data_IF_239648085720
#
_entry.id   IF_239648085720
#
_cell.length_a   1.000
_cell.length_b   1.000
_cell.length_c   1.000
_cell.angle_alpha   90.00
_cell.angle_beta   90.00
_cell.angle_gamma   90.00
#
_symmetry.space_group_name_H-M   'P 1'
#
loop_
_entity.id
_entity.type
_entity.pdbx_description
1 polymer ?
#
# COMPACT_ATOMS: atom_id res chain seq x y z
N UNK A 1 -12.09 -11.96 -22.26
CA UNK A 1 -12.04 -10.47 -22.07
C UNK A 1 -10.33 -10.59 -21.28
N UNK A 2 -9.73 -9.81 -21.83
CA UNK A 2 -8.13 -9.27 -22.20
C UNK A 2 -7.87 -8.41 -20.60
N UNK A 3 -7.33 -9.14 -19.52
CA UNK A 3 -6.76 -8.61 -18.36
C UNK A 3 -5.39 -7.83 -18.95
N UNK A 4 -5.64 -6.70 -18.81
CA UNK A 4 -4.56 -5.19 -18.36
C UNK A 4 -3.13 -5.47 -17.78
N UNK A 5 -3.33 -6.16 -16.10
CA UNK A 5 -2.77 -6.37 -15.52
C UNK A 5 -2.74 -8.22 -14.82
N UNK A 6 -1.51 -8.54 -15.32
CA UNK A 6 -1.37 -9.66 -14.66
C UNK A 6 -0.09 -10.17 -13.68
N UNK A 7 -0.36 -10.90 -12.90
CA UNK A 7 0.35 -11.61 -11.64
C UNK A 7 -0.30 -12.52 -10.95
N UNK A 8 0.83 -13.38 -9.86
CA UNK A 8 0.57 -14.19 -9.18
C UNK A 8 -0.23 -13.48 -7.49
N UNK A 9 -0.91 -14.41 -6.86
CA UNK A 9 -1.55 -14.14 -5.41
C UNK A 9 -0.47 -14.55 -5.02
N UNK A 10 -0.73 -14.03 -4.05
CA UNK A 10 0.82 -14.26 -2.86
C UNK A 10 0.43 -15.32 -2.09
N UNK A 11 -0.91 -15.92 -1.56
CA UNK A 11 -1.95 -16.85 -1.21
C UNK A 11 -1.77 -18.29 -1.01
N UNK A 12 -2.39 -18.41 -2.59
CA UNK A 12 -2.24 -19.68 -3.29
C UNK A 12 -1.44 -19.37 -4.19
N UNK A 13 -0.83 -18.72 -5.28
CA UNK A 13 0.06 -19.35 -6.07
C UNK A 13 -0.62 -18.72 -7.52
N UNK A 14 -2.44 -18.80 -7.27
CA UNK A 14 -3.22 -18.42 -8.74
C UNK A 14 -2.80 -17.34 -9.16
N UNK A 15 -3.18 -17.44 -10.85
CA UNK A 15 -3.24 -16.46 -11.22
C UNK A 15 -4.38 -14.98 -10.57
N UNK A 16 -3.48 -14.38 -10.83
CA UNK A 16 -5.00 -12.37 -10.26
C UNK A 16 -4.02 -11.54 -11.51
N UNK A 17 -5.78 -11.18 -11.82
CA UNK A 17 -5.39 -10.23 -12.97
C UNK A 17 -6.12 -8.88 -11.80
N UNK A 18 -6.04 -7.72 -12.86
CA UNK A 18 -6.84 -6.02 -12.90
C UNK A 18 -6.63 -5.64 -11.68
N UNK A 19 -7.94 -5.36 -10.94
CA UNK A 19 -8.56 -5.28 -9.75
C UNK A 19 -8.07 -6.03 -8.48
N UNK A 20 -8.19 -7.19 -8.69
CA UNK A 20 -6.97 -8.30 -7.84
C UNK A 20 -5.63 -8.06 -7.76
N UNK A 21 -5.21 -7.70 -8.43
CA UNK A 21 -3.68 -7.40 -8.61
C UNK A 21 -3.06 -6.42 -7.96
N UNK A 22 -4.55 -5.33 -8.36
CA UNK A 22 -4.06 -3.51 -8.02
C UNK A 22 -3.82 -4.03 -6.35
N UNK A 23 -5.26 -4.10 -6.05
CA UNK A 23 -5.72 -4.68 -4.64
C UNK A 23 -4.80 -5.21 -3.67
N UNK A 24 -4.05 -6.25 -3.81
CA UNK A 24 -2.80 -7.21 -3.90
C UNK A 24 -1.94 -6.06 -3.45
N UNK A 25 -1.17 -5.27 -4.62
CA UNK A 25 -0.24 -4.12 -4.99
C UNK A 25 -0.59 -3.40 -3.93
N UNK A 26 -1.56 -2.96 -3.40
CA UNK A 26 -1.88 -1.86 -2.58
C UNK A 26 -1.56 -2.32 -1.17
N UNK A 27 -1.80 -3.68 -1.19
CA UNK A 27 -1.77 -4.17 0.25
C UNK A 27 0.08 -4.25 0.79
N UNK A 28 0.14 -4.66 0.03
CA UNK A 28 1.74 -4.90 -0.01
C UNK A 28 2.26 -3.60 0.24
N UNK A 29 2.14 -2.71 -0.32
CA UNK A 29 2.81 -1.17 -0.27
C UNK A 29 2.23 -0.86 1.31
N UNK A 30 0.83 -1.02 1.37
CA UNK A 30 1.09 0.27 2.83
C UNK A 30 1.41 -1.26 4.37
N UNK A 31 1.44 -2.61 4.11
CA UNK A 31 1.76 -3.26 5.40
C UNK A 31 3.38 -3.49 5.20
N UNK A 32 4.02 -3.03 3.82
CA UNK A 32 5.70 -3.10 3.86
C UNK A 32 5.84 -1.78 4.93
N UNK A 33 6.96 -2.08 5.87
CA UNK A 33 7.75 -1.27 6.58
C UNK A 33 8.73 -0.39 5.27
N UNK A 34 8.99 0.66 5.74
CA UNK A 34 10.03 1.31 4.59
C UNK A 34 11.28 0.61 5.54
N UNK A 35 12.28 0.51 4.59
CA UNK A 35 13.45 -0.17 5.14
C UNK A 35 13.44 -1.80 5.43
N UNK A 36 12.75 -2.08 4.72
CA UNK A 36 12.32 -3.82 5.09
C UNK A 36 13.02 -4.64 3.79
N UNK A 37 12.52 -3.67 2.78
CA UNK A 37 12.66 -4.27 1.72
C UNK A 37 14.38 -4.23 0.84
N UNK A 38 15.10 -5.31 0.54
CA UNK A 38 16.88 -5.61 0.31
C UNK A 38 16.76 -5.25 -0.88
N UNK A 39 17.52 -4.05 -1.04
CA UNK A 39 17.81 -3.39 -1.97
C UNK A 39 16.86 -2.05 -2.80
N UNK A 40 16.01 -2.31 -1.95
CA UNK A 40 14.97 -1.09 -2.17
C UNK A 40 14.22 -0.68 -0.85
N UNK A 41 14.90 -0.04 0.60
CA UNK A 41 15.10 0.28 1.48
C UNK A 41 13.78 1.33 1.25
N UNK A 42 13.16 2.26 0.38
CA UNK A 42 12.68 3.62 0.14
C UNK A 42 11.07 2.61 -0.01
N UNK A 43 11.08 1.48 -0.24
CA UNK A 43 9.67 1.00 -0.70
C UNK A 43 8.70 0.71 0.67
N UNK A 44 7.79 0.73 0.61
CA UNK A 44 6.58 0.72 1.78
C UNK A 44 5.88 1.97 2.30
N UNK A 45 5.20 1.62 3.08
CA UNK A 45 4.56 2.67 4.17
C UNK A 45 5.45 3.16 5.40
N UNK A 46 5.41 4.34 5.82
CA UNK A 46 5.73 4.91 7.73
C UNK A 46 4.43 4.53 8.40
N UNK A 47 3.56 3.81 8.17
CA UNK A 47 2.31 3.02 9.33
C UNK A 47 2.92 1.98 10.29
N UNK A 48 4.06 1.42 10.16
CA UNK A 48 4.47 0.92 10.87
C UNK A 48 4.95 1.84 12.39
N UNK A 49 5.59 2.97 12.01
CA UNK A 49 6.09 3.39 13.13
C UNK A 49 5.20 4.39 13.96
N UNK A 50 3.74 4.15 13.40
CA UNK A 50 2.29 4.76 13.60
C UNK A 50 2.06 3.65 14.80
N UNK A 51 2.24 2.61 14.95
CA UNK A 51 1.29 1.31 15.75
C UNK A 51 2.25 1.87 17.23
N UNK A 52 0.99 1.81 17.83
CA UNK A 52 0.66 2.12 19.55
C UNK A 52 0.86 3.52 20.04
N UNK A 53 1.19 4.23 18.49
CA UNK A 53 0.79 5.84 19.29
C UNK A 53 -0.33 6.46 19.98
N UNK A 54 -0.76 7.62 20.94
CA UNK A 54 -1.69 8.00 21.35
C UNK A 54 -2.67 8.34 20.24
N UNK A 55 -4.13 7.98 20.11
CA UNK A 55 -4.67 8.41 18.90
C UNK A 55 -5.30 10.02 19.28
N UNK A 56 -4.34 10.50 18.36
CA UNK A 56 -4.89 12.44 18.27
C UNK A 56 -5.11 12.61 16.90
N UNK A 57 -5.77 13.61 16.36
CA UNK A 57 -6.20 14.08 15.42
C UNK A 57 -4.92 14.56 14.32
N UNK A 58 -3.65 14.70 15.31
CA UNK A 58 -2.56 14.97 14.44
C UNK A 58 -2.30 13.35 14.04
N UNK A 59 -2.41 12.97 14.85
CA UNK A 59 -2.08 11.21 13.92
C UNK A 59 -2.56 10.41 13.43
N UNK A 60 -4.48 10.82 13.58
CA UNK A 60 -4.96 10.64 12.49
C UNK A 60 -4.53 11.34 10.72
N UNK A 61 -3.97 12.38 11.00
CA UNK A 61 -3.88 12.93 9.59
C UNK A 61 -2.47 12.42 9.67
N UNK A 62 -1.78 12.32 10.43
CA UNK A 62 -0.42 11.27 9.95
C UNK A 62 -0.25 10.25 8.88
N UNK A 63 -2.03 9.31 9.59
CA UNK A 63 -1.59 7.98 9.06
C UNK A 63 -2.02 8.01 7.43
N UNK A 64 -3.32 9.43 7.56
CA UNK A 64 -3.71 9.43 6.11
C UNK A 64 -2.75 9.81 4.70
N UNK A 65 -1.82 10.67 5.73
CA UNK A 65 -0.68 11.43 4.43
C UNK A 65 0.20 10.41 4.08
N UNK A 66 0.67 9.35 4.92
CA UNK A 66 1.09 8.29 4.94
C UNK A 66 0.56 6.85 4.01
N UNK A 67 -0.03 7.09 3.75
CA UNK A 67 -1.29 5.96 2.71
C UNK A 67 -1.27 6.66 1.79
N UNK A 68 -1.90 7.90 1.89
CA UNK A 68 -1.55 8.89 0.22
C UNK A 68 -0.03 9.17 -0.53
N UNK A 69 0.79 9.05 0.44
CA UNK A 69 2.39 9.21 -0.11
C UNK A 69 2.33 7.64 -0.08
N UNK A 70 2.20 7.01 0.20
CA UNK A 70 3.07 5.50 -0.15
C UNK A 70 2.50 4.87 -1.37
N UNK A 71 0.78 4.99 -1.80
CA UNK A 71 0.02 5.01 -3.18
C UNK A 71 0.47 5.22 -3.72
N UNK A 72 0.62 6.82 -4.01
CA UNK A 72 1.00 8.01 -4.86
C UNK A 72 2.12 7.66 -5.60
N UNK A 73 3.19 7.18 -4.79
CA UNK A 73 4.43 6.82 -5.06
C UNK A 73 4.92 5.44 -5.92
N UNK A 74 4.62 4.81 -5.24
CA UNK A 74 4.08 2.82 -5.48
C UNK A 74 3.12 2.41 -6.65
N UNK A 75 1.40 3.09 -6.58
CA UNK A 75 0.88 2.55 -7.21
C UNK A 75 0.10 3.07 -8.20
N UNK A 76 1.05 4.11 -9.45
CA UNK A 76 0.35 5.05 -10.49
C UNK A 76 -0.76 4.36 -11.05
N UNK A 77 -1.39 3.42 -10.97
CA UNK A 77 -2.93 2.82 -11.94
C UNK A 77 -3.69 3.59 -11.48
N UNK A 78 -3.57 3.96 -9.95
CA UNK A 78 -4.68 4.11 -8.96
C UNK A 78 -4.77 6.03 -8.71
N UNK A 79 -5.94 6.69 -8.62
CA UNK A 79 -5.73 7.98 -7.71
C UNK A 79 -7.01 7.80 -6.82
N UNK A 80 -6.09 8.04 -5.51
CA UNK A 80 -6.37 8.17 -4.16
C UNK A 80 -7.40 8.81 -4.33
N UNK A 81 -8.68 9.17 -3.89
CA UNK A 81 -9.71 10.44 -3.32
C UNK A 81 -9.60 10.18 -2.18
N UNK A 82 -10.15 9.62 -0.90
CA UNK A 82 -10.46 9.54 0.48
C UNK A 82 -9.75 8.62 1.02
N UNK A 83 -8.87 8.90 2.39
CA UNK A 83 -9.22 7.86 3.29
C UNK A 83 -9.62 8.09 4.37
N UNK A 84 -10.42 7.52 4.93
CA UNK A 84 -11.41 7.38 6.12
C UNK A 84 -10.68 6.29 7.11
N UNK A 85 -10.60 6.99 8.62
CA UNK A 85 -10.56 6.28 9.41
C UNK A 85 -11.50 5.93 10.21
#
# INVERSE_FOLDING_TARGET
>A
MTARYLGMNRSDGLTVTDLEHISQSIGDILRTPVGSRVMRRDYGSLLASMIDQPQTPALELQIKVACYMAVLKWEPRVTLSSVTT
#
